data_IF_251226590809
#
_entry.id   IF_251226590809
#
_cell.length_a   1.000
_cell.length_b   1.000
_cell.length_c   1.000
_cell.angle_alpha   90.00
_cell.angle_beta   90.00
_cell.angle_gamma   90.00
#
_symmetry.space_group_name_H-M   'P 1'
#
loop_
_entity.id
_entity.type
_entity.pdbx_description
1 polymer ?
#
# COMPACT_ATOMS: atom_id res chain seq x y z
N UNK A 1 34.72 48.80 -32.50
CA UNK A 1 34.52 47.41 -32.86
C UNK A 1 35.11 46.73 -31.29
N UNK A 2 33.47 46.39 -30.96
CA UNK A 2 33.17 45.85 -29.63
C UNK A 2 34.23 44.26 -29.41
N UNK A 3 35.16 44.25 -28.65
CA UNK A 3 35.54 43.27 -28.52
C UNK A 3 34.69 42.45 -27.62
N UNK A 4 34.08 41.45 -28.06
CA UNK A 4 33.14 40.22 -27.46
C UNK A 4 33.87 39.50 -26.12
N UNK A 5 33.82 40.08 -25.26
CA UNK A 5 34.72 39.28 -24.09
C UNK A 5 33.65 37.72 -23.94
N UNK A 6 34.08 37.19 -24.34
CA UNK A 6 33.80 35.71 -24.28
C UNK A 6 34.59 35.09 -23.47
N UNK A 7 34.63 35.47 -21.96
CA UNK A 7 35.81 35.09 -21.02
C UNK A 7 35.55 33.54 -20.81
N UNK A 8 35.90 32.61 -21.10
CA UNK A 8 35.50 30.83 -20.75
C UNK A 8 35.57 30.34 -19.50
N UNK A 9 36.04 31.40 -18.27
CA UNK A 9 35.60 31.62 -16.52
C UNK A 9 33.93 31.39 -16.44
N UNK A 10 33.84 32.97 -16.99
CA UNK A 10 32.37 33.42 -16.57
C UNK A 10 31.88 32.12 -17.12
N UNK A 11 31.65 31.20 -18.67
CA UNK A 11 30.88 30.38 -18.78
C UNK A 11 31.44 28.78 -18.45
N UNK A 12 32.60 28.26 -17.71
CA UNK A 12 32.87 27.40 -17.12
C UNK A 12 31.80 27.81 -15.31
N UNK A 13 31.69 28.84 -15.16
CA UNK A 13 31.65 29.50 -13.60
C UNK A 13 29.90 28.79 -13.90
N UNK A 14 29.12 29.53 -14.83
CA UNK A 14 27.72 29.29 -15.38
C UNK A 14 27.24 27.88 -15.75
N UNK A 15 27.94 26.98 -16.18
CA UNK A 15 28.00 25.71 -16.60
C UNK A 15 27.75 24.92 -15.51
N UNK A 16 28.78 24.91 -14.14
CA UNK A 16 28.90 24.67 -12.99
C UNK A 16 27.39 25.13 -11.92
N UNK A 17 27.14 26.44 -12.16
CA UNK A 17 26.00 26.52 -11.61
C UNK A 17 24.81 25.53 -12.14
N UNK A 18 24.80 25.50 -13.34
CA UNK A 18 23.88 25.23 -14.15
C UNK A 18 23.62 23.58 -13.76
N UNK A 19 24.85 22.74 -13.62
CA UNK A 19 24.87 21.47 -13.12
C UNK A 19 24.59 20.96 -11.70
N UNK A 20 24.92 22.41 -10.84
CA UNK A 20 24.17 22.53 -9.81
C UNK A 20 22.57 21.77 -9.56
N UNK A 21 22.37 23.11 -10.12
CA UNK A 21 20.90 23.03 -10.11
C UNK A 21 19.84 22.29 -10.89
N UNK A 22 20.76 21.51 -11.89
CA UNK A 22 20.14 20.02 -12.28
C UNK A 22 20.59 19.14 -11.73
N UNK A 23 21.69 19.05 -10.87
CA UNK A 23 21.41 17.93 -9.61
C UNK A 23 20.80 18.30 -8.74
N UNK A 24 20.09 19.11 -8.05
CA UNK A 24 19.79 19.56 -6.85
C UNK A 24 17.72 19.33 -7.55
N UNK A 25 17.96 19.38 -8.53
CA UNK A 25 16.78 19.48 -9.48
C UNK A 25 16.29 18.04 -9.30
N UNK A 26 17.12 16.77 -9.76
CA UNK A 26 17.24 15.50 -9.90
C UNK A 26 16.79 14.69 -8.47
N UNK A 27 17.53 15.40 -7.69
CA UNK A 27 17.49 14.93 -5.98
C UNK A 27 16.21 14.90 -5.70
N UNK A 28 15.45 16.38 -5.86
CA UNK A 28 14.03 16.82 -5.68
C UNK A 28 13.07 15.41 -6.09
N UNK A 29 12.97 15.32 -7.35
CA UNK A 29 12.21 14.32 -8.32
C UNK A 29 12.47 12.86 -8.02
N UNK A 30 13.94 12.64 -7.28
CA UNK A 30 14.00 11.30 -6.71
C UNK A 30 13.25 11.72 -5.50
N UNK A 31 13.47 12.02 -5.04
CA UNK A 31 12.55 12.39 -3.57
C UNK A 31 11.25 12.37 -3.63
N UNK A 32 10.52 13.17 -4.27
CA UNK A 32 8.76 13.29 -4.69
C UNK A 32 8.53 11.46 -5.61
N UNK A 33 8.96 10.81 -6.25
CA UNK A 33 9.23 9.32 -6.65
C UNK A 33 9.33 8.47 -5.68
N UNK A 34 10.03 8.50 -4.48
CA UNK A 34 10.01 7.74 -3.44
C UNK A 34 8.77 7.99 -2.65
N UNK A 35 8.46 9.46 -2.18
CA UNK A 35 7.36 9.34 -1.53
C UNK A 35 5.84 9.32 -2.34
N UNK A 36 5.84 9.67 -3.87
CA UNK A 36 4.91 8.64 -4.36
C UNK A 36 4.76 6.73 -4.46
N UNK A 37 5.86 6.54 -4.49
CA UNK A 37 5.73 5.41 -4.10
C UNK A 37 5.24 4.68 -2.87
N UNK A 38 5.99 5.26 -1.20
CA UNK A 38 5.67 5.14 -0.16
C UNK A 38 4.28 5.17 0.03
N UNK A 39 4.03 6.81 -0.58
CA UNK A 39 2.17 6.79 -0.29
C UNK A 39 1.27 5.32 -1.46
N UNK A 40 1.92 4.82 -2.52
CA UNK A 40 1.35 3.84 -3.23
C UNK A 40 1.62 2.66 -2.39
N UNK A 41 2.79 1.96 -2.05
CA UNK A 41 2.68 0.60 -1.31
C UNK A 41 2.15 0.96 0.36
N UNK A 42 1.92 1.80 0.82
CA UNK A 42 1.27 1.98 2.21
C UNK A 42 -0.30 1.72 2.13
N UNK A 43 -0.67 1.46 1.17
CA UNK A 43 -2.40 0.85 0.66
C UNK A 43 -2.60 -0.47 0.92
N UNK A 44 -1.61 -0.97 0.91
CA UNK A 44 -1.35 -2.44 1.21
C UNK A 44 -1.80 -2.77 2.58
N UNK A 45 -1.54 -1.33 3.64
CA UNK A 45 -1.68 -1.46 5.11
C UNK A 45 -3.11 -1.60 5.95
N UNK A 46 -3.48 -2.20 6.59
CA UNK A 46 -4.64 -2.58 7.21
C UNK A 46 -4.84 -3.82 7.80
N UNK A 47 -6.05 -4.66 7.96
CA UNK A 47 -6.43 -5.42 8.08
C UNK A 47 -7.45 -6.05 6.61
N UNK A 48 -6.87 -7.32 6.91
CA UNK A 48 -7.42 -8.30 5.38
C UNK A 48 -7.37 -9.75 5.59
N UNK A 49 -8.80 -10.24 5.31
CA UNK A 49 -9.13 -11.61 5.27
C UNK A 49 -9.46 -12.60 4.68
N UNK A 50 -8.89 -13.69 4.33
CA UNK A 50 -9.04 -14.39 3.57
C UNK A 50 -9.64 -14.82 2.99
N UNK A 51 -10.17 -15.18 1.61
CA UNK A 51 -11.13 -15.46 0.98
C UNK A 51 -11.86 -16.60 1.36
N UNK A 52 -11.41 -17.52 1.60
CA UNK A 52 -12.30 -18.76 2.65
C UNK A 52 -12.52 -18.76 4.00
N UNK A 53 -12.06 -17.20 4.64
CA UNK A 53 -12.58 -16.89 6.19
C UNK A 53 -11.67 -17.49 7.14
N UNK A 54 -10.30 -18.80 6.74
CA UNK A 54 -9.62 -19.37 7.66
C UNK A 54 -8.76 -18.76 7.88
N UNK A 55 -8.13 -17.55 7.55
CA UNK A 55 -6.99 -16.66 8.07
C UNK A 55 -7.39 -15.12 8.09
N UNK A 56 -6.42 -14.48 8.86
CA UNK A 56 -6.49 -13.28 8.47
C UNK A 56 -4.95 -12.76 8.21
N UNK A 57 -4.50 -11.70 7.76
CA UNK A 57 -3.42 -11.03 7.86
C UNK A 57 -3.28 -9.15 7.69
N UNK A 58 -3.21 -9.27 8.88
CA UNK A 58 -2.52 -7.82 9.61
C UNK A 58 -1.04 -6.90 8.67
N UNK A 59 -1.29 -5.79 8.12
CA UNK A 59 -0.01 -5.41 7.46
C UNK A 59 -0.09 -3.65 8.15
N UNK A 60 1.18 -3.45 8.25
CA UNK A 60 2.10 -2.19 9.33
C UNK A 60 3.17 -1.29 8.21
N UNK A 61 3.07 -0.26 7.98
CA UNK A 61 4.02 0.18 7.89
C UNK A 61 4.72 0.19 8.79
N UNK A 62 6.24 0.00 8.64
CA UNK A 62 7.42 0.54 9.60
C UNK A 62 8.27 1.32 9.20
N UNK A 63 9.97 1.64 9.50
CA UNK A 63 10.39 2.46 9.27
C UNK A 63 11.10 2.36 7.94
N UNK A 64 12.05 0.97 7.73
CA UNK A 64 11.98 0.36 7.15
C UNK A 64 10.90 -0.79 5.93
N UNK A 65 10.02 -0.52 5.80
CA UNK A 65 9.42 -1.35 5.10
C UNK A 65 7.54 -1.81 5.62
N UNK A 66 7.51 -2.83 5.82
CA UNK A 66 6.16 -3.56 6.17
C UNK A 66 6.36 -4.47 7.23
N UNK A 67 5.36 -4.95 8.36
CA UNK A 67 5.41 -5.72 9.22
C UNK A 67 3.90 -6.34 9.06
N UNK A 68 4.06 -7.62 8.66
CA UNK A 68 2.96 -8.64 8.72
C UNK A 68 2.52 -9.42 9.79
N UNK A 69 1.14 -9.98 9.92
CA UNK A 69 0.91 -11.00 10.77
C UNK A 69 -0.14 -11.56 10.02
N UNK A 70 0.30 -12.71 9.91
CA UNK A 70 -1.03 -14.01 9.52
C UNK A 70 -1.21 -14.87 10.93
N UNK A 71 -2.55 -14.70 10.79
CA UNK A 71 -3.28 -15.07 12.06
C UNK A 71 -4.79 -16.33 11.56
N UNK A 72 -4.36 -17.37 12.17
CA UNK A 72 -5.76 -18.28 11.90
C UNK A 72 -6.76 -18.05 12.97
N UNK A 73 -7.84 -17.68 12.06
CA UNK A 73 -9.21 -17.52 12.58
C UNK A 73 -9.96 -18.59 12.73
N UNK A 74 -10.26 -20.00 12.14
CA UNK A 74 -10.78 -21.17 12.32
C UNK A 74 -11.73 -21.38 13.43
N UNK A 75 -10.98 -20.84 14.28
CA UNK A 75 -11.57 -21.13 15.52
C UNK A 75 -12.37 -19.47 16.27
N UNK A 76 -13.22 -19.40 17.32
CA UNK A 76 -13.41 -18.35 18.46
C UNK A 76 -12.10 -17.27 18.61
N UNK A 77 -11.07 -17.90 18.69
CA UNK A 77 -9.94 -16.86 18.86
C UNK A 77 -8.73 -17.04 17.61
N UNK A 78 -8.21 -15.80 17.83
CA UNK A 78 -6.94 -15.20 17.14
C UNK A 78 -5.73 -16.26 17.06
N UNK A 79 -5.02 -17.47 16.39
CA UNK A 79 -3.55 -17.69 16.71
C UNK A 79 -2.76 -17.29 15.90
N UNK A 80 -1.61 -16.38 15.96
CA UNK A 80 -0.23 -16.22 15.29
C UNK A 80 0.28 -17.65 14.72
N UNK A 81 -0.02 -17.60 13.05
CA UNK A 81 0.70 -18.62 12.36
C UNK A 81 1.86 -18.12 11.97
N UNK A 82 2.21 -16.92 11.92
CA UNK A 82 3.58 -15.93 11.06
C UNK A 82 3.86 -14.76 11.21
N UNK A 83 4.82 -14.51 11.45
CA UNK A 83 5.28 -12.80 11.46
C UNK A 83 6.24 -13.03 10.34
N UNK A 84 6.27 -11.81 9.42
CA UNK A 84 6.37 -11.81 9.10
C UNK A 84 7.14 -9.81 8.17
N UNK A 85 8.06 -9.40 7.87
CA UNK A 85 8.57 -8.57 7.06
C UNK A 85 8.88 -8.24 5.45
N UNK A 86 8.42 -7.38 5.29
CA UNK A 86 8.41 -7.27 3.35
C UNK A 86 9.01 -5.64 3.01
N UNK A 87 9.17 -5.52 2.10
CA UNK A 87 10.16 -4.41 1.46
C UNK A 87 9.92 -3.86 0.40
N UNK A 88 9.86 -2.14 0.47
CA UNK A 88 9.55 -1.62 -0.84
C UNK A 88 10.42 -1.91 -1.64
N UNK A 89 10.33 -2.54 -2.99
CA UNK A 89 10.93 -2.58 -4.54
C UNK A 89 10.45 -1.84 -5.50
N UNK A 90 10.57 -0.20 -5.60
CA UNK A 90 9.89 0.66 -6.72
C UNK A 90 8.65 0.22 -5.99
N UNK A 91 7.67 -0.39 -7.10
CA UNK A 91 6.37 -0.54 -7.27
C UNK A 91 5.72 -1.68 -6.43
N UNK A 92 6.99 -2.58 -6.19
CA UNK A 92 6.47 -3.92 -5.75
C UNK A 92 7.28 -3.69 -4.25
N UNK A 93 6.31 -5.36 -3.26
CA UNK A 93 6.44 -5.10 -1.89
C UNK A 93 6.59 -6.23 -1.69
N UNK A 94 7.81 -6.53 -1.14
CA UNK A 94 8.05 -8.19 -1.57
C UNK A 94 8.57 -8.80 -0.20
N UNK A 95 8.50 -9.91 0.22
CA UNK A 95 8.61 -10.81 1.59
C UNK A 95 9.62 -10.86 1.63
N UNK A 96 10.45 -10.60 2.99
CA UNK A 96 12.13 -10.86 2.93
C UNK A 96 12.12 -11.92 3.86
N UNK A 97 11.37 -12.18 4.92
CA UNK A 97 11.32 -13.29 5.95
C UNK A 97 11.72 -14.52 5.47
N UNK A 98 12.55 -15.17 5.84
CA UNK A 98 12.80 -17.10 6.20
C UNK A 98 11.50 -17.56 5.66
N UNK A 99 11.22 -18.63 5.11
CA UNK A 99 10.24 -19.60 4.27
C UNK A 99 9.61 -18.88 3.37
N UNK A 100 8.54 -19.46 2.91
CA UNK A 100 7.53 -19.04 1.66
C UNK A 100 7.62 -17.68 1.69
N UNK A 101 7.56 -17.00 0.92
CA UNK A 101 8.04 -15.33 0.41
C UNK A 101 7.20 -15.33 -0.91
N UNK A 102 7.21 -14.14 -1.63
CA UNK A 102 6.27 -13.56 -2.92
C UNK A 102 5.92 -12.12 -2.72
N UNK A 103 5.18 -11.90 -3.60
CA UNK A 103 5.20 -10.21 -3.81
C UNK A 103 3.81 -10.07 -3.23
N UNK A 104 3.42 -8.84 -2.86
CA UNK A 104 2.57 -8.08 -1.97
C UNK A 104 1.63 -7.30 -3.37
N UNK A 105 0.51 -7.45 -3.68
CA UNK A 105 0.13 -6.67 -5.04
C UNK A 105 -1.72 -6.49 -4.31
N UNK A 106 -1.94 -5.23 -5.12
CA UNK A 106 -3.79 -4.99 -4.68
C UNK A 106 -4.04 -4.92 -6.01
N UNK A 107 -4.71 -6.04 -6.53
CA UNK A 107 -5.30 -5.79 -7.74
C UNK A 107 -6.48 -4.77 -8.40
N UNK A 108 -6.78 -4.38 -9.26
CA UNK A 108 -7.90 -3.68 -9.59
C UNK A 108 -9.61 -3.96 -9.33
N UNK A 109 -9.53 -4.84 -8.78
CA UNK A 109 -10.31 -5.70 -7.94
C UNK A 109 -10.63 -5.50 -6.01
N UNK A 110 -9.59 -4.64 -5.67
CA UNK A 110 -9.38 -4.44 -4.40
C UNK A 110 -8.58 -5.28 -3.78
N UNK A 111 -8.37 -6.31 -4.27
CA UNK A 111 -8.01 -7.87 -3.73
C UNK A 111 -6.28 -7.81 -3.05
N UNK A 112 -6.06 -7.61 -2.22
CA UNK A 112 -5.00 -8.29 -1.65
C UNK A 112 -4.13 -9.17 -2.20
N UNK A 113 -3.05 -9.52 -2.45
CA UNK A 113 -2.26 -10.71 -3.05
C UNK A 113 -1.14 -10.82 -2.54
N UNK A 114 -0.94 -12.03 -1.49
CA UNK A 114 0.24 -12.37 -0.56
C UNK A 114 0.77 -13.54 -0.75
N UNK A 115 1.50 -13.03 -1.99
CA UNK A 115 2.58 -14.50 -2.16
C UNK A 115 2.20 -15.80 -2.27
N UNK A 116 3.02 -16.67 -1.70
CA UNK A 116 2.26 -17.95 -1.50
C UNK A 116 0.87 -17.99 -0.27
N UNK A 117 0.74 -16.83 0.29
CA UNK A 117 -0.10 -16.87 1.76
C UNK A 117 -1.81 -16.52 0.87
N UNK A 118 -1.85 -16.70 -0.30
CA UNK A 118 -3.08 -16.46 -0.81
C UNK A 118 -3.83 -15.08 -1.14
N UNK A 119 -4.94 -15.17 -0.83
CA UNK A 119 -5.81 -13.69 -1.28
C UNK A 119 -6.71 -13.45 -0.45
N UNK A 120 -6.23 -12.30 -0.19
CA UNK A 120 -7.08 -11.73 0.85
C UNK A 120 -8.38 -10.57 0.73
N UNK A 121 -9.30 -9.89 1.00
CA UNK A 121 -10.44 -8.93 1.13
C UNK A 121 -10.14 -7.73 2.21
N UNK A 122 -10.57 -6.53 1.90
CA UNK A 122 -10.02 -5.88 3.24
C UNK A 122 -11.40 -5.87 4.16
N UNK A 123 -10.76 -6.37 5.84
CA UNK A 123 -11.77 -6.18 6.59
C UNK A 123 -12.74 -5.20 6.79
N UNK A 124 -12.37 -3.82 6.20
CA UNK A 124 -13.24 -2.42 6.28
C UNK A 124 -14.10 -2.43 5.31
N UNK A 125 -13.84 -3.01 4.10
CA UNK A 125 -14.84 -3.16 3.31
C UNK A 125 -15.99 -4.53 2.84
N UNK A 126 -15.45 -5.97 3.94
CA UNK A 126 -16.44 -6.45 4.15
C UNK A 126 -17.47 -5.79 5.02
N UNK A 127 -16.95 -5.29 6.37
CA UNK A 127 -17.57 -4.51 7.41
C UNK A 127 -18.29 -3.37 6.93
N UNK A 128 -18.37 -2.75 5.81
CA UNK A 128 -19.09 -1.65 5.71
C UNK A 128 -20.08 -2.61 4.56
N UNK A 129 -19.59 -3.26 3.73
CA UNK A 129 -21.17 -4.57 2.94
C UNK A 129 -21.71 -5.17 3.79
N UNK A 130 -21.46 -5.41 5.13
CA UNK A 130 -22.26 -6.08 5.89
C UNK A 130 -23.05 -4.81 6.59
N UNK A 131 -23.00 -3.79 7.17
CA UNK A 131 -23.29 -2.74 7.56
C UNK A 131 -24.49 -2.72 6.35
N UNK A 132 -24.24 -2.08 5.33
CA UNK A 132 -25.15 -1.71 4.46
C UNK A 132 -26.24 -2.92 4.23
N UNK A 133 -25.80 -4.18 4.50
CA UNK A 133 -27.10 -5.43 4.00
C UNK A 133 -27.87 -5.55 5.18
N UNK A 134 -27.60 -5.05 6.63
CA UNK A 134 -28.22 -5.34 7.72
C UNK A 134 -29.13 -4.02 7.76
N UNK A 135 -28.95 -2.38 7.31
CA UNK A 135 -29.57 -1.32 7.31
C UNK A 135 -30.57 -1.35 6.07
N UNK A 136 -30.41 -2.61 4.76
CA UNK A 136 -31.23 -3.12 3.88
C UNK A 136 -32.41 -3.92 4.11
N UNK A 137 -32.07 -4.70 5.22
CA UNK A 137 -33.06 -5.90 6.35
C UNK A 137 -33.93 -4.82 7.01
N UNK A 138 -33.40 -4.07 8.14
CA UNK A 138 -34.09 -3.38 8.81
C UNK A 138 -34.82 -2.40 8.17
N UNK A 139 -34.07 -1.78 7.29
CA UNK A 139 -35.83 -0.86 6.20
C UNK A 139 -36.53 -1.70 5.79
N UNK A 140 -36.33 -2.73 4.96
CA UNK A 140 -37.85 -3.40 4.77
C UNK A 140 -38.34 -4.09 6.11
N UNK A 141 -37.59 -4.97 6.81
CA UNK A 141 -38.70 -5.41 7.96
C UNK A 141 -39.64 -4.07 8.25
N UNK A 142 -39.39 -3.12 8.70
CA UNK A 142 -39.91 -1.87 9.11
C UNK A 142 -41.05 -1.57 8.09
N UNK A 143 -40.64 -1.32 6.88
CA UNK A 143 -42.03 -1.71 5.95
C UNK A 143 -42.93 -2.37 5.45
N UNK A 144 -42.52 -4.10 6.02
CA UNK A 144 -43.59 -4.65 5.97
C UNK A 144 -44.75 -4.93 7.27
N UNK A 145 -44.00 -4.31 8.37
CA UNK A 145 -45.14 -3.86 9.41
C UNK A 145 -46.50 -3.14 9.26
N UNK A 146 -46.04 -1.96 8.72
CA UNK A 146 -47.08 -0.86 8.35
C UNK A 146 -47.75 -1.31 7.30
N UNK A 147 -48.03 -2.46 6.63
CA UNK A 147 -48.77 -2.78 5.91
C UNK A 147 -50.51 -3.87 5.91
N UNK A 148 -50.54 -4.02 7.51
CA UNK A 148 -51.62 -4.82 8.05
C UNK A 148 -52.25 -4.16 9.08
N UNK A 149 -53.25 -3.19 8.49
CA UNK A 149 -54.98 -2.55 9.39
C UNK A 149 -55.97 -2.47 8.58
#
# INVERSE_FOLDING_TARGET
MDKKNNNPEKFAELLAAYRKGHAEQGQFLSYVDRLSAQVRNNTICGSWIAQDGGCSLLIRSIEDGFSLMLCDNTRCYKTIIRQMTALAQGRRVVIVSEGPGGDITIGKDGLLRCGAYGIFRSEEDMLREEMDSEMEFAVRSATEDDGTF
#
